data_IF_550711197980
#
_entry.id   IF_550711197980
#
_cell.length_a   1.000
_cell.length_b   1.000
_cell.length_c   1.000
_cell.angle_alpha   90.00
_cell.angle_beta   90.00
_cell.angle_gamma   90.00
#
_symmetry.space_group_name_H-M   'P 1'
#
loop_
_entity.id
_entity.type
_entity.pdbx_description
1 polymer ?
#
# COMPACT_ATOMS: atom_id res chain seq x y z
N UNK A 1 -10.37 -26.38 -0.80
CA UNK A 1 -9.16 -25.64 -1.21
C UNK A 1 -9.09 -24.01 -1.81
N UNK A 2 -9.54 -24.14 -3.42
CA UNK A 2 -8.42 -23.84 -3.80
C UNK A 2 -9.32 -21.96 -3.75
N UNK A 3 -10.18 -21.98 -3.48
CA UNK A 3 -10.84 -20.70 -3.21
C UNK A 3 -10.24 -20.27 -1.93
N UNK A 4 -9.57 -20.87 -0.75
CA UNK A 4 -9.37 -20.20 0.02
C UNK A 4 -7.99 -19.80 -0.19
N UNK A 5 -7.41 -20.37 -0.85
CA UNK A 5 -5.76 -19.52 -0.74
C UNK A 5 -5.94 -18.21 -1.65
N UNK A 6 -6.77 -18.21 -2.80
CA UNK A 6 -6.89 -16.90 -3.40
C UNK A 6 -7.62 -15.89 -2.57
N UNK A 7 -8.47 -16.04 -1.41
CA UNK A 7 -8.81 -15.12 -0.61
C UNK A 7 -8.17 -14.15 0.09
N UNK A 8 -7.11 -15.26 0.24
CA UNK A 8 -6.21 -14.69 1.49
C UNK A 8 -5.04 -13.92 0.84
N UNK A 9 -5.63 -12.51 0.61
CA UNK A 9 -4.78 -11.45 0.03
C UNK A 9 -3.55 -10.87 1.08
N UNK A 10 -2.39 -11.55 1.18
CA UNK A 10 -1.54 -10.57 1.63
C UNK A 10 -1.43 -9.31 1.93
N UNK A 11 -0.99 -8.92 0.43
CA UNK A 11 -0.24 -7.39 0.38
C UNK A 11 -1.56 -6.68 0.02
N UNK A 12 -1.28 -5.16 0.23
CA UNK A 12 -2.44 -4.07 -0.42
C UNK A 12 -1.82 -3.49 -0.80
N UNK A 13 -2.36 -2.58 -1.80
CA UNK A 13 -1.32 -1.51 -2.21
C UNK A 13 -2.70 -0.07 -2.08
N UNK A 14 -2.07 0.35 -1.59
CA UNK A 14 -2.89 1.77 -1.31
C UNK A 14 -2.18 3.09 -1.64
N UNK A 15 -2.98 3.73 -2.41
CA UNK A 15 -2.61 4.53 -3.30
C UNK A 15 -3.59 6.04 -3.01
N UNK A 16 -2.63 6.98 -2.49
CA UNK A 16 -3.48 8.27 -1.84
C UNK A 16 -2.91 9.22 -3.14
N UNK A 17 -4.29 9.85 -3.85
CA UNK A 17 -4.44 10.67 -4.98
C UNK A 17 -4.64 11.99 -4.08
N UNK A 18 -3.67 13.07 -4.41
CA UNK A 18 -4.06 13.99 -3.52
C UNK A 18 -4.94 14.89 -4.25
N UNK A 19 -4.78 15.15 -5.57
CA UNK A 19 -6.12 15.63 -6.33
C UNK A 19 -6.02 17.34 -6.42
N UNK A 20 -4.78 17.60 -5.86
CA UNK A 20 -4.42 19.56 -5.91
C UNK A 20 -3.92 19.34 -7.16
N UNK A 21 -3.74 20.91 -7.19
CA UNK A 21 -3.49 21.05 -8.88
C UNK A 21 -2.21 20.51 -9.42
N UNK A 22 -1.28 20.27 -8.46
CA UNK A 22 0.16 19.35 -9.02
C UNK A 22 -0.01 18.09 -8.10
N UNK A 23 -1.11 17.57 -9.02
CA UNK A 23 -1.37 16.06 -8.51
C UNK A 23 -0.22 15.05 -8.47
N UNK A 24 -0.27 14.35 -6.99
CA UNK A 24 0.70 13.43 -6.55
C UNK A 24 -0.10 12.19 -6.15
N UNK A 25 0.80 11.26 -6.66
CA UNK A 25 -0.07 9.78 -6.80
C UNK A 25 1.10 9.27 -5.57
N UNK A 26 0.82 8.86 -4.30
CA UNK A 26 1.36 8.10 -3.61
C UNK A 26 1.16 6.65 -3.44
N UNK A 27 2.35 5.42 -3.97
CA UNK A 27 1.40 4.01 -4.07
C UNK A 27 2.57 3.70 -2.40
N UNK A 28 1.61 2.47 -1.95
CA UNK A 28 2.44 2.14 -0.49
C UNK A 28 2.05 0.91 -1.26
N UNK A 29 2.60 0.42 -0.93
CA UNK A 29 2.40 -1.73 -0.80
C UNK A 29 2.95 -1.89 0.98
N UNK A 30 1.66 -3.04 1.17
CA UNK A 30 1.92 -3.22 2.71
C UNK A 30 1.52 -4.18 3.14
N UNK A 31 1.33 -5.29 3.89
CA UNK A 31 0.87 -5.89 4.35
C UNK A 31 -0.65 -5.66 4.81
N UNK A 32 -1.33 -7.13 4.12
CA UNK A 32 -2.98 -6.54 4.92
C UNK A 32 -3.20 -6.31 5.44
N UNK A 33 -2.68 -6.67 6.89
CA UNK A 33 -2.79 -6.60 8.09
C UNK A 33 -2.57 -5.00 8.22
N UNK A 34 -1.77 -4.01 7.81
CA UNK A 34 -1.14 -3.25 8.00
C UNK A 34 -1.85 -1.77 7.34
N UNK A 35 -2.70 -2.32 6.18
CA UNK A 35 -3.51 -1.50 5.14
C UNK A 35 -4.39 -0.56 5.89
N UNK A 36 -5.17 -0.66 6.75
CA UNK A 36 -6.25 -0.09 7.48
C UNK A 36 -5.18 1.16 8.75
N UNK A 37 -4.23 0.40 9.28
CA UNK A 37 -3.48 1.30 10.01
C UNK A 37 -2.64 2.77 8.79
N UNK A 38 -2.39 1.95 7.78
CA UNK A 38 -1.74 2.95 6.44
C UNK A 38 -2.66 4.03 6.10
N UNK A 39 -3.75 3.52 5.71
CA UNK A 39 -5.15 4.60 5.44
C UNK A 39 -5.25 5.70 6.68
N UNK A 40 -5.28 5.09 8.01
CA UNK A 40 -5.77 5.91 9.17
C UNK A 40 -4.57 7.06 9.24
N UNK A 41 -3.31 6.59 8.96
CA UNK A 41 -1.97 7.20 9.19
C UNK A 41 -2.53 8.80 8.00
N UNK A 42 -2.78 8.40 6.67
CA UNK A 42 -2.89 8.91 5.34
C UNK A 42 -4.11 10.02 6.13
N UNK A 43 -5.09 9.33 6.75
CA UNK A 43 -6.33 10.47 6.55
C UNK A 43 -5.98 11.09 7.63
N UNK A 44 -5.29 11.02 9.12
CA UNK A 44 -4.72 11.81 10.06
C UNK A 44 -3.44 12.61 9.83
N UNK A 45 -2.57 12.87 8.98
CA UNK A 45 -1.85 13.91 7.90
C UNK A 45 -2.55 14.79 7.32
N UNK A 46 -3.38 14.38 6.65
CA UNK A 46 -3.86 14.72 4.97
C UNK A 46 -5.55 15.43 5.35
N UNK A 47 -6.39 14.80 6.04
CA UNK A 47 -7.58 15.14 6.77
C UNK A 47 -7.36 16.92 6.77
N UNK A 48 -8.21 17.15 5.93
CA UNK A 48 -8.78 18.96 6.24
C UNK A 48 -10.04 19.00 6.63
N UNK A 49 -11.39 18.66 6.29
CA UNK A 49 -12.55 18.46 5.75
C UNK A 49 -13.22 19.60 4.72
N UNK A 50 -12.28 19.99 4.07
CA UNK A 50 -12.42 20.35 2.84
C UNK A 50 -12.42 19.58 1.37
N UNK A 51 -12.75 20.10 0.27
CA UNK A 51 -12.85 19.73 -0.79
C UNK A 51 -11.57 19.87 -1.34
N UNK A 52 -10.98 18.98 -1.74
CA UNK A 52 -9.65 18.37 -2.38
C UNK A 52 -8.83 17.91 -1.37
N UNK A 53 -9.42 17.30 -0.36
CA UNK A 53 -8.45 16.62 0.23
C UNK A 53 -7.72 15.62 -0.28
N UNK A 54 -8.54 14.79 -1.64
CA UNK A 54 -7.87 13.79 -2.60
C UNK A 54 -8.74 12.53 -1.78
N UNK A 55 -7.79 11.83 -2.58
CA UNK A 55 -8.42 9.93 -2.23
C UNK A 55 -7.73 8.84 -1.90
N UNK A 56 -8.00 7.66 -1.03
CA UNK A 56 -7.25 6.80 -1.14
C UNK A 56 -8.08 5.78 -2.10
N UNK A 57 -6.86 4.72 -2.32
CA UNK A 57 -7.49 3.75 -3.33
C UNK A 57 -6.79 2.31 -2.81
N UNK A 58 -7.44 1.17 -2.53
CA UNK A 58 -6.89 0.08 -2.15
C UNK A 58 -7.22 -0.86 -3.09
N UNK A 59 -6.20 -1.56 -3.25
CA UNK A 59 -5.90 -2.60 -4.30
C UNK A 59 -5.43 -3.39 -4.05
N UNK A 60 -6.17 -4.96 -4.40
CA UNK A 60 -5.18 -6.00 -4.07
C UNK A 60 -3.77 -5.91 -4.48
N UNK A 61 -2.66 -6.94 -3.85
CA UNK A 61 -1.54 -6.80 -4.52
C UNK A 61 -1.22 -8.58 -4.47
N UNK A 62 -0.89 -9.19 -5.55
CA UNK A 62 -1.01 -10.13 -5.44
C UNK A 62 0.58 -11.18 -4.56
N UNK A 63 1.81 -10.33 -5.30
CA UNK A 63 2.92 -10.65 -5.09
C UNK A 63 3.69 -9.83 -5.29
N UNK A 64 4.83 -9.41 -4.18
CA UNK A 64 6.09 -8.41 -4.82
C UNK A 64 7.42 -9.15 -4.83
N UNK A 65 8.00 -8.89 -5.72
CA UNK A 65 9.44 -9.08 -6.56
C UNK A 65 10.04 -8.17 -6.31
N UNK A 66 11.78 -8.47 -5.99
CA UNK A 66 12.82 -7.91 -5.90
C UNK A 66 12.74 -7.73 -6.86
N UNK A 67 13.72 -7.28 -8.11
CA UNK A 67 14.14 -7.31 -9.71
C UNK A 67 15.74 -7.44 -9.36
N UNK A 68 16.50 -7.05 -8.21
CA UNK A 68 17.79 -7.50 -7.92
C UNK A 68 18.14 -8.71 -8.01
N UNK A 69 17.20 -9.15 -6.79
CA UNK A 69 17.74 -10.86 -6.68
C UNK A 69 16.28 -11.95 -7.01
N UNK A 70 15.25 -10.96 -7.22
CA UNK A 70 14.03 -12.03 -8.08
C UNK A 70 13.67 -12.55 -6.64
N UNK A 71 13.90 -11.90 -5.64
CA UNK A 71 13.14 -12.91 -4.27
C UNK A 71 11.89 -12.08 -4.18
N UNK A 72 10.99 -13.21 -3.93
CA UNK A 72 9.13 -12.86 -3.67
C UNK A 72 8.87 -12.59 -2.17
N UNK A 73 7.88 -12.03 -2.02
CA UNK A 73 7.28 -12.11 -0.74
C UNK A 73 7.54 -11.11 0.06
N UNK A 74 7.86 -10.72 1.28
CA UNK A 74 8.62 -10.18 2.56
C UNK A 74 9.83 -9.69 1.94
N UNK A 75 10.48 -10.70 1.77
CA UNK A 75 11.96 -10.17 1.26
C UNK A 75 11.96 -9.28 0.34
N UNK A 76 11.23 -9.21 -0.30
CA UNK A 76 11.44 -8.07 -1.77
C UNK A 76 10.55 -7.07 -1.50
N UNK A 77 9.81 -6.89 -0.33
CA UNK A 77 8.79 -6.22 -0.03
C UNK A 77 9.68 -4.89 1.36
N UNK A 78 10.28 -5.77 1.84
CA UNK A 78 11.17 -4.78 3.16
C UNK A 78 12.67 -5.13 2.99
N UNK A 79 13.56 -4.26 2.79
CA UNK A 79 14.84 -4.75 2.43
C UNK A 79 15.71 -4.67 3.85
N UNK A 80 16.50 -5.59 4.12
CA UNK A 80 17.47 -5.59 4.72
C UNK A 80 17.63 -4.41 5.34
N UNK A 81 18.08 -3.47 4.59
CA UNK A 81 19.14 -2.62 5.57
C UNK A 81 18.40 -1.01 5.57
N UNK A 82 16.77 -1.52 5.58
CA UNK A 82 15.46 0.07 5.96
C UNK A 82 15.45 -1.22 7.29
N UNK A 83 15.53 -2.41 7.54
CA UNK A 83 14.99 -2.56 8.77
C UNK A 83 15.96 -2.31 9.95
N UNK A 84 16.80 -2.44 9.68
CA UNK A 84 18.09 -1.88 10.74
C UNK A 84 17.91 -0.53 11.38
#
# INVERSE_FOLDING_TARGET
GIGKSRQARIYRGVMYDTSSIERILVSIVVRDKNAEKTVQAIIRSAQTGEIGDGRIFIIPIEDAIRIRTAERGDIALYNAEQER
#
